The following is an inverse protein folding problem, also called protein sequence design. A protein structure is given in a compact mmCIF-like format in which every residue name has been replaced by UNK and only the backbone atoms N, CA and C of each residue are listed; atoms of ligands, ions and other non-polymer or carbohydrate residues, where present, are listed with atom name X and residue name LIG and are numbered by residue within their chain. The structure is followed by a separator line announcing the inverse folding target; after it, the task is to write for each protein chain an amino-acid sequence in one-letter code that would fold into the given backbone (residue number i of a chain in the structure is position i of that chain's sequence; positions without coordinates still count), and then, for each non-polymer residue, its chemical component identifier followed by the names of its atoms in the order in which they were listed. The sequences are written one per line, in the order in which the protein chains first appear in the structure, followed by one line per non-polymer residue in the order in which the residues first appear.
data_IF_949194745829
#
_entry.id   IF_949194745829
#
_cell.length_a   1.000
_cell.length_b   1.000
_cell.length_c   1.000
_cell.angle_alpha   90.00
_cell.angle_beta   90.00
_cell.angle_gamma   90.00
#
_symmetry.space_group_name_H-M   'P 1'
#
loop_
_entity.id
_entity.type
_entity.pdbx_description
1 polymer ?
#
# COMPACT_ATOMS: atom_id res chain seq x y z
N UNK A 1 32.93 27.47 -41.52
CA UNK A 1 32.36 27.39 -40.34
C UNK A 1 30.98 27.47 -40.34
N UNK A 2 30.12 26.06 -40.54
CA UNK A 2 28.98 26.10 -40.83
C UNK A 2 28.18 26.15 -39.46
N UNK A 3 27.57 27.22 -39.67
CA UNK A 3 26.31 27.32 -38.33
C UNK A 3 25.09 26.45 -38.77
N UNK A 4 25.32 25.44 -38.28
CA UNK A 4 24.22 24.38 -37.66
C UNK A 4 22.65 25.01 -37.42
N UNK A 5 22.32 25.19 -38.17
CA UNK A 5 20.63 26.38 -38.10
C UNK A 5 20.26 25.43 -37.34
N UNK A 6 19.68 25.31 -36.00
CA UNK A 6 18.94 24.38 -35.18
C UNK A 6 17.23 24.86 -35.67
N UNK A 7 16.59 23.72 -35.63
CA UNK A 7 15.13 23.50 -36.52
C UNK A 7 14.34 23.30 -34.87
N UNK A 8 14.71 24.55 -33.70
CA UNK A 8 13.82 24.90 -32.70
C UNK A 8 12.75 25.53 -32.76
N UNK A 9 12.76 26.68 -34.06
CA UNK A 9 11.73 27.34 -34.46
C UNK A 9 10.60 26.51 -34.89
N UNK A 10 10.40 25.26 -35.37
CA UNK A 10 9.47 24.23 -36.10
C UNK A 10 8.70 23.84 -34.89
N UNK A 11 9.07 23.39 -34.07
CA UNK A 11 8.18 23.15 -32.45
C UNK A 11 7.75 24.40 -31.84
N UNK A 12 8.07 25.88 -32.17
CA UNK A 12 7.72 26.78 -31.00
C UNK A 12 6.50 27.25 -32.28
N UNK A 13 6.65 27.23 -33.27
CA UNK A 13 5.92 27.91 -34.54
C UNK A 13 4.54 27.00 -34.34
N UNK A 14 4.64 25.81 -33.96
CA UNK A 14 3.29 24.83 -33.80
C UNK A 14 2.77 25.20 -32.40
N UNK A 15 3.59 25.63 -31.44
CA UNK A 15 2.81 26.12 -30.24
C UNK A 15 2.19 27.45 -30.06
N UNK A 16 3.16 28.22 -30.66
CA UNK A 16 2.77 29.67 -31.29
C UNK A 16 1.68 29.59 -31.95
N UNK A 17 1.01 28.65 -32.36
CA UNK A 17 -0.16 28.74 -33.10
C UNK A 17 -0.08 29.16 -34.60
N UNK A 18 0.92 29.33 -35.66
CA UNK A 18 1.22 29.45 -36.54
C UNK A 18 0.83 28.34 -37.56
N UNK A 19 0.99 27.20 -37.26
CA UNK A 19 0.14 25.91 -37.46
C UNK A 19 -0.97 25.85 -37.68
N UNK A 20 -1.94 26.76 -37.00
CA UNK A 20 -3.63 26.87 -36.41
C UNK A 20 -4.27 27.54 -37.61
N UNK A 21 -3.33 28.95 -37.71
CA UNK A 21 -3.94 29.96 -38.85
C UNK A 21 -3.58 29.74 -40.56
N UNK A 22 -3.02 28.98 -40.53
CA UNK A 22 -3.03 27.98 -41.75
C UNK A 22 -3.78 27.80 -42.20
N UNK A 23 -4.21 28.20 -43.64
CA UNK A 23 -5.82 27.49 -44.22
C UNK A 23 -5.37 26.19 -44.56
N UNK A 24 -4.69 25.81 -45.54
CA UNK A 24 -4.30 24.08 -45.86
C UNK A 24 -4.55 22.98 -44.66
N UNK A 25 -4.25 23.60 -43.10
CA UNK A 25 -4.27 22.92 -42.09
C UNK A 25 -5.50 23.04 -41.12
N UNK A 26 -6.16 23.54 -41.40
CA UNK A 26 -7.32 23.65 -40.45
C UNK A 26 -8.21 22.62 -40.35
N UNK A 27 -8.23 21.44 -41.45
CA UNK A 27 -8.92 20.14 -41.41
C UNK A 27 -8.66 19.07 -40.00
N UNK A 28 -7.22 20.03 -39.43
CA UNK A 28 -6.49 18.64 -38.62
C UNK A 28 -6.68 19.21 -37.05
N UNK A 29 -7.14 20.32 -36.80
CA UNK A 29 -7.22 21.36 -35.87
C UNK A 29 -8.15 20.48 -35.08
N UNK A 30 -9.24 19.81 -35.00
CA UNK A 30 -10.00 19.17 -34.51
C UNK A 30 -9.19 17.83 -33.58
N UNK A 31 -8.75 17.19 -34.28
CA UNK A 31 -7.41 16.27 -34.16
C UNK A 31 -6.66 16.05 -33.22
N UNK A 32 -5.51 17.60 -33.16
CA UNK A 32 -4.78 18.47 -32.46
C UNK A 32 -5.26 18.60 -31.12
N UNK A 33 -6.95 18.68 -31.29
CA UNK A 33 -7.78 18.86 -29.94
C UNK A 33 -8.23 17.88 -29.43
N UNK A 34 -8.39 17.00 -29.84
CA UNK A 34 -8.48 15.51 -29.62
C UNK A 34 -7.16 15.07 -28.72
N UNK A 35 -6.17 15.15 -29.22
CA UNK A 35 -4.55 14.84 -28.72
C UNK A 35 -4.42 15.66 -27.62
N UNK A 36 -4.80 17.13 -27.66
CA UNK A 36 -4.53 17.46 -26.36
C UNK A 36 -5.38 17.05 -25.43
N UNK A 37 -6.44 17.05 -25.63
CA UNK A 37 -7.52 16.45 -24.70
C UNK A 37 -7.23 14.67 -24.42
N UNK A 38 -6.64 13.76 -25.23
CA UNK A 38 -5.89 12.83 -24.39
C UNK A 38 -4.70 12.89 -23.27
N UNK A 39 -3.99 14.12 -23.75
CA UNK A 39 -3.02 14.56 -22.79
C UNK A 39 -3.75 14.62 -21.10
N UNK A 40 -4.28 15.82 -21.38
CA UNK A 40 -5.54 15.97 -20.41
C UNK A 40 -5.90 14.50 -19.33
N UNK A 41 -6.31 13.78 -20.03
CA UNK A 41 -6.87 12.14 -19.71
C UNK A 41 -5.52 11.35 -18.70
N UNK A 42 -4.76 11.77 -19.57
CA UNK A 42 -3.60 10.80 -19.17
C UNK A 42 -2.89 11.64 -17.97
N UNK A 43 -2.96 12.78 -17.84
CA UNK A 43 -2.44 13.66 -16.44
C UNK A 43 -3.37 13.10 -15.05
N UNK A 44 -4.51 13.05 -15.91
CA UNK A 44 -5.80 12.25 -14.54
C UNK A 44 -5.48 11.21 -14.08
N UNK A 45 -5.06 10.37 -15.61
CA UNK A 45 -5.18 8.86 -14.65
C UNK A 45 -3.74 8.57 -14.25
N UNK A 46 -2.62 9.36 -14.45
CA UNK A 46 -1.62 9.05 -13.79
C UNK A 46 -1.44 9.38 -12.37
N UNK A 47 -2.16 10.56 -11.83
CA UNK A 47 -2.55 10.93 -10.49
C UNK A 47 -3.52 9.67 -10.17
N UNK A 48 -4.23 9.29 -10.50
CA UNK A 48 -4.74 8.01 -10.05
C UNK A 48 -3.78 6.57 -9.28
N UNK A 49 -3.18 6.74 -10.43
CA UNK A 49 -2.26 5.39 -10.10
C UNK A 49 -1.36 5.75 -9.25
N UNK A 50 -0.91 6.71 -8.87
CA UNK A 50 -0.01 7.16 -7.83
C UNK A 50 -0.53 7.26 -7.12
N UNK A 51 -1.93 7.90 -6.77
CA UNK A 51 -2.57 7.48 -5.65
C UNK A 51 -2.91 6.29 -4.66
N UNK A 52 -2.99 5.38 -6.14
CA UNK A 52 -3.88 3.68 -5.69
C UNK A 52 -2.43 3.02 -4.97
N UNK A 53 -1.00 3.65 -5.74
CA UNK A 53 0.23 3.15 -5.26
C UNK A 53 0.71 3.37 -4.06
N UNK A 54 0.01 4.77 -3.35
CA UNK A 54 0.55 4.64 -2.14
C UNK A 54 -0.32 4.50 -1.12
N UNK A 55 -1.31 4.30 -1.68
CA UNK A 55 -2.77 4.06 -0.80
C UNK A 55 -2.25 2.16 -0.24
N UNK A 56 -1.90 2.04 -0.66
CA UNK A 56 -1.27 -0.26 -1.57
C UNK A 56 -0.07 0.11 -0.61
N UNK A 57 1.00 0.79 0.04
CA UNK A 57 2.19 1.04 0.62
C UNK A 57 1.52 1.31 1.82
N UNK A 58 0.71 2.03 1.98
CA UNK A 58 0.15 2.30 3.45
C UNK A 58 -0.57 1.08 4.66
N UNK A 59 -1.68 0.33 3.28
CA UNK A 59 -2.31 -0.36 3.52
C UNK A 59 -1.03 -1.64 4.15
N UNK A 60 -0.44 -1.97 2.74
CA UNK A 60 0.91 -3.57 3.47
C UNK A 60 1.42 -2.78 4.70
N UNK A 61 1.71 -1.78 5.02
CA UNK A 61 2.28 -1.09 6.17
C UNK A 61 1.08 -1.49 7.77
N UNK A 62 0.03 -1.07 7.24
CA UNK A 62 -0.76 -1.39 8.29
C UNK A 62 -0.96 -2.90 8.87
N UNK A 63 -1.31 -3.75 7.63
CA UNK A 63 -1.11 -5.11 7.51
C UNK A 63 0.17 -5.67 8.61
N UNK A 64 1.64 -5.11 8.11
CA UNK A 64 2.38 -5.55 8.82
C UNK A 64 1.95 -5.11 10.16
N UNK A 65 2.11 -4.01 10.95
CA UNK A 65 1.94 -3.34 11.78
C UNK A 65 0.46 -4.25 12.76
N UNK A 66 -0.18 -4.48 12.13
CA UNK A 66 -1.29 -5.47 12.91
C UNK A 66 -0.82 -6.75 13.40
N UNK A 67 0.14 -7.18 12.20
CA UNK A 67 0.63 -8.48 12.77
C UNK A 67 1.89 -8.87 14.15
N UNK A 68 1.97 -7.35 14.00
CA UNK A 68 2.98 -7.35 15.00
C UNK A 68 2.45 -7.08 16.63
N UNK A 69 1.48 -6.24 16.25
CA UNK A 69 0.55 -5.76 17.38
C UNK A 69 0.18 -7.30 18.11
N UNK A 70 -0.70 -7.86 16.86
CA UNK A 70 -0.79 -9.42 17.41
C UNK A 70 0.13 -10.63 17.90
N UNK A 71 1.16 -10.21 17.30
CA UNK A 71 1.92 -11.58 17.90
C UNK A 71 2.46 -10.49 19.63
N UNK A 72 3.21 -9.41 19.95
CA UNK A 72 3.23 -8.89 20.98
C UNK A 72 2.10 -9.19 21.94
N UNK A 73 0.96 -9.01 21.78
CA UNK A 73 -0.29 -9.18 22.30
C UNK A 73 -0.37 -10.19 22.54
N UNK A 74 -0.25 -11.39 22.07
CA UNK A 74 -0.13 -12.66 22.27
C UNK A 74 0.95 -13.25 23.43
N UNK A 75 2.02 -12.61 22.82
CA UNK A 75 3.43 -12.67 23.52
C UNK A 75 2.80 -12.27 25.12
N UNK A 76 2.49 -11.32 25.43
CA UNK A 76 2.01 -10.70 26.60
C UNK A 76 1.21 -11.69 27.44
N UNK A 77 -0.10 -12.04 26.64
CA UNK A 77 -1.05 -12.71 27.21
C UNK A 77 -0.37 -13.77 27.80
N UNK A 78 0.61 -14.54 27.13
CA UNK A 78 1.12 -15.90 27.24
C UNK A 78 1.94 -15.88 28.53
N UNK A 79 2.64 -14.73 28.89
CA UNK A 79 3.40 -13.91 29.78
C UNK A 79 3.25 -14.08 31.37
N UNK A 80 1.88 -13.73 30.91
CA UNK A 80 0.57 -13.46 32.69
C UNK A 80 0.36 -15.28 32.22
N UNK A 81 -0.11 -15.80 31.30
CA UNK A 81 -0.50 -16.80 31.77
C UNK A 81 0.35 -18.07 32.07
N UNK A 82 2.02 -17.25 31.94
CA UNK A 82 2.79 -18.36 32.87
C UNK A 82 2.73 -18.84 33.93
N UNK A 83 2.76 -20.19 34.79
CA UNK A 83 2.93 -21.16 35.57
C UNK A 83 3.83 -20.21 37.04
N UNK A 84 4.44 -20.21 36.73
CA UNK A 84 5.12 -19.10 37.71
C UNK A 84 4.75 -18.24 38.12
N UNK A 85 3.89 -16.94 37.31
CA UNK A 85 3.14 -15.91 37.57
C UNK A 85 1.54 -16.46 38.10
N UNK A 86 1.36 -17.24 37.79
CA UNK A 86 0.22 -17.79 38.49
C UNK A 86 0.16 -18.13 39.24
N UNK A 87 1.38 -19.10 39.99
CA UNK A 87 1.98 -19.85 41.34
C UNK A 87 2.16 -18.54 42.32
N UNK A 88 2.72 -17.26 41.56
CA UNK A 88 2.99 -15.87 42.72
C UNK A 88 1.22 -15.62 43.11
N UNK A 89 0.63 -15.31 42.13
CA UNK A 89 -0.33 -14.82 42.41
C UNK A 89 -1.66 -15.34 42.87
N UNK A 90 -1.19 -16.85 42.87
CA UNK A 90 -2.23 -17.81 43.58
C UNK A 90 -1.43 -17.95 45.52
N UNK A 91 -0.49 -17.81 45.66
CA UNK A 91 0.48 -17.79 46.90
C UNK A 91 -0.25 -17.41 47.88
N UNK A 92 -1.36 -16.02 47.68
CA UNK A 92 -1.98 -15.55 48.70
C UNK A 92 -3.35 -16.33 49.46
N UNK A 93 -3.84 -17.27 48.47
CA UNK A 93 -4.63 -17.77 48.58
C UNK A 93 -4.71 -19.38 48.92
N UNK A 94 -3.52 -19.58 49.26
CA UNK A 94 -2.86 -21.01 49.43
C UNK A 94 -3.09 -22.10 48.72
N UNK A 95 -3.57 -21.96 47.00
CA UNK A 95 -3.98 -22.63 46.45
C UNK A 95 -2.17 -23.47 45.88
N UNK A 96 -1.79 -24.90 45.99
CA UNK A 96 -0.55 -25.13 45.26
C UNK A 96 -0.40 -26.28 43.67
N UNK A 97 0.02 -25.99 42.43
CA UNK A 97 0.25 -26.72 41.57
C UNK A 97 0.64 -27.82 41.74
N UNK A 98 -0.17 -28.92 41.47
CA UNK A 98 -0.58 -30.32 41.08
C UNK A 98 0.78 -30.48 40.47
N UNK A 99 2.02 -31.24 41.11
CA UNK A 99 3.22 -31.80 40.30
C UNK A 99 3.21 -32.80 39.47
N UNK A 100 1.90 -33.60 39.91
CA UNK A 100 1.60 -35.12 39.64
C UNK A 100 1.20 -34.71 38.19
N UNK A 101 1.17 -35.61 36.87
CA UNK A 101 0.40 -35.84 35.75
C UNK A 101 -0.83 -36.59 36.17
N UNK A 102 -1.98 -36.03 35.62
CA UNK A 102 -3.12 -36.59 35.50
C UNK A 102 -3.16 -38.09 34.66
N UNK A 103 -3.89 -39.32 35.56
CA UNK A 103 -3.73 -40.09 34.95
C UNK A 103 -5.55 -40.17 34.53
N UNK A 104 -5.18 -40.57 32.81
CA UNK A 104 -6.32 -41.41 31.69
C UNK A 104 -7.29 -42.54 32.88
N UNK A 105 -8.12 -41.82 32.93
CA UNK A 105 -9.11 -42.86 33.74
C UNK A 105 -10.25 -43.59 32.45
N UNK A 106 -9.24 -45.24 31.80
CA UNK A 106 -10.32 -45.90 30.78
C UNK A 106 -11.44 -46.34 31.70
N UNK A 107 -12.96 -46.36 31.48
CA UNK A 107 -13.74 -47.11 32.07
C UNK A 107 -13.84 -48.58 31.11
N UNK A 108 -13.45 -49.49 31.49
CA UNK A 108 -13.73 -51.17 31.00
C UNK A 108 -15.20 -50.77 31.39
N UNK A 109 -15.85 -51.07 30.62
CA UNK A 109 -17.43 -51.85 30.22
C UNK A 109 -17.11 -53.28 30.34
N UNK A 110 -17.33 -53.89 31.59
CA UNK A 110 -17.63 -55.28 31.46
C UNK A 110 -19.16 -55.05 31.91
#
# INVERSE_FOLDING_TARGET
MNKIKENTSSMLSVLRGEFIVDQNNQKYIPFLLFIAFLILLNIRISFRAERLLKESISLEQEVADLRFMYITTKSDLMSVYRRSVIEEIVADKDLKTSLTPPIIIKKNND
#
